data_IF_482968769214
#
_entry.id   IF_482968769214
#
_cell.length_a   1.000
_cell.length_b   1.000
_cell.length_c   1.000
_cell.angle_alpha   90.00
_cell.angle_beta   90.00
_cell.angle_gamma   90.00
#
_symmetry.space_group_name_H-M   'P 1'
#
loop_
_entity.id
_entity.type
_entity.pdbx_description
1 polymer ?
#
# COMPACT_ATOMS: atom_id res chain seq x y z
N UNK A 1 -11.12 -9.78 7.92
CA UNK A 1 -11.35 -10.33 7.27
C UNK A 1 -11.50 -9.43 5.94
N UNK A 2 -13.18 -9.37 6.14
CA UNK A 2 -13.60 -8.73 5.18
C UNK A 2 -13.32 -7.31 4.76
N UNK A 3 -12.49 -6.53 6.33
CA UNK A 3 -11.69 -5.03 5.93
C UNK A 3 -10.42 -5.07 4.75
N UNK A 4 -9.70 -6.23 5.10
CA UNK A 4 -8.44 -7.13 3.97
C UNK A 4 -8.59 -6.67 2.68
N UNK A 5 -10.02 -8.00 2.30
CA UNK A 5 -10.43 -8.11 0.96
C UNK A 5 -10.78 -6.99 -0.15
N UNK A 6 -11.71 -6.11 0.85
CA UNK A 6 -11.76 -4.55 0.17
C UNK A 6 -10.68 -4.07 0.07
N UNK A 7 -9.43 -4.05 0.97
CA UNK A 7 -8.44 -3.31 0.62
C UNK A 7 -7.81 -3.22 -0.73
N UNK A 8 -7.54 -5.38 -0.15
CA UNK A 8 -6.86 -5.90 -1.48
C UNK A 8 -7.25 -5.53 -3.38
N UNK A 9 -8.65 -5.32 -2.98
CA UNK A 9 -9.44 -5.26 -4.25
C UNK A 9 -9.49 -3.45 -4.78
N UNK A 10 -9.55 -2.51 -3.66
CA UNK A 10 -9.16 -1.24 -3.83
C UNK A 10 -7.15 -1.25 -4.35
N UNK A 11 -6.60 -1.92 -4.02
CA UNK A 11 -5.22 -1.47 -4.41
C UNK A 11 -5.10 -2.31 -5.86
N UNK A 12 -5.87 -3.39 -6.41
CA UNK A 12 -6.24 -3.59 -7.68
C UNK A 12 -6.48 -2.91 -8.40
N UNK A 13 -8.06 -2.28 -8.17
CA UNK A 13 -8.10 -1.48 -8.66
C UNK A 13 -7.29 -0.13 -8.97
N UNK A 14 -6.37 0.29 -7.93
CA UNK A 14 -5.81 1.46 -8.26
C UNK A 14 -4.35 0.81 -8.88
N UNK A 15 -4.36 0.05 -8.95
CA UNK A 15 -2.88 -0.31 -10.37
C UNK A 15 -3.11 0.01 -11.83
N UNK A 16 -4.55 -0.34 -12.32
CA UNK A 16 -4.93 0.13 -13.18
C UNK A 16 -4.89 1.66 -13.10
N UNK A 17 -5.38 2.31 -12.02
CA UNK A 17 -5.50 4.23 -12.35
C UNK A 17 -4.44 5.09 -12.07
N UNK A 18 -3.51 4.25 -11.30
CA UNK A 18 -2.44 4.92 -10.74
C UNK A 18 -1.27 4.61 -10.92
N UNK A 19 0.04 5.18 -11.53
CA UNK A 19 1.12 4.99 -11.18
C UNK A 19 2.40 4.54 -9.51
N UNK A 20 1.89 5.53 -8.79
CA UNK A 20 2.33 5.01 -7.38
C UNK A 20 1.43 5.68 -6.74
N UNK A 21 1.62 4.60 -5.36
CA UNK A 21 0.62 5.10 -4.29
C UNK A 21 1.19 4.51 -2.61
N UNK A 22 1.78 6.19 -2.11
CA UNK A 22 2.41 6.20 -1.20
C UNK A 22 1.64 6.65 0.33
N UNK A 23 1.98 5.83 1.37
CA UNK A 23 1.11 5.79 2.66
C UNK A 23 2.09 5.46 3.92
N UNK A 24 2.09 6.93 4.36
CA UNK A 24 2.98 6.67 5.91
C UNK A 24 1.87 7.47 7.32
N UNK A 25 2.26 7.04 7.96
CA UNK A 25 1.25 7.66 9.66
C UNK A 25 0.53 8.82 9.42
N UNK A 26 1.43 9.93 8.41
CA UNK A 26 0.49 11.30 8.38
C UNK A 26 -0.55 11.31 6.42
N UNK A 27 0.15 10.71 6.25
CA UNK A 27 -0.62 10.86 4.63
C UNK A 27 -0.58 9.84 3.90
N UNK A 28 -1.38 9.77 2.69
CA UNK A 28 -1.83 8.64 1.75
C UNK A 28 -1.57 9.97 0.44
N UNK A 29 -0.38 9.41 -0.18
CA UNK A 29 -0.62 10.09 -1.27
C UNK A 29 -0.83 9.12 -2.85
N UNK A 30 -1.46 9.49 -3.89
CA UNK A 30 -1.57 8.99 -4.96
C UNK A 30 -1.36 9.46 -6.52
N UNK A 31 -0.47 9.10 -7.12
CA UNK A 31 0.16 9.68 -8.40
C UNK A 31 -0.61 8.68 -9.22
N UNK A 32 -2.01 9.36 -9.69
CA UNK A 32 -2.45 8.95 -10.67
C UNK A 32 -2.22 8.78 -12.51
N UNK A 33 -2.28 7.95 -12.90
CA UNK A 33 -2.25 8.03 -14.85
C UNK A 33 -2.54 9.32 -15.24
N UNK A 34 -3.76 9.43 -14.82
CA UNK A 34 -4.26 10.75 -15.34
C UNK A 34 -5.24 11.68 -14.38
N UNK A 35 -4.73 13.33 -14.24
CA UNK A 35 -4.74 14.10 -13.53
C UNK A 35 -6.46 15.16 -13.40
N UNK A 36 -6.94 15.36 -12.80
CA UNK A 36 -7.95 16.14 -12.11
C UNK A 36 -9.67 15.06 -12.96
N UNK A 37 -9.51 14.20 -12.43
CA UNK A 37 -10.81 13.60 -12.95
C UNK A 37 -11.31 13.34 -10.96
N UNK A 38 -13.00 13.53 -11.11
CA UNK A 38 -13.35 13.36 -10.15
C UNK A 38 -13.75 12.10 -9.33
N UNK A 39 -13.46 11.10 -10.04
CA UNK A 39 -13.14 9.60 -9.41
C UNK A 39 -12.13 9.56 -8.00
N UNK A 40 -10.93 10.22 -8.96
CA UNK A 40 -9.85 10.50 -8.04
C UNK A 40 -9.97 10.97 -6.86
N UNK A 41 -10.67 11.83 -6.57
CA UNK A 41 -11.27 12.93 -5.14
C UNK A 41 -11.99 11.65 -4.08
N UNK A 42 -12.74 10.91 -4.97
CA UNK A 42 -13.71 10.22 -4.46
C UNK A 42 -13.17 8.72 -3.81
N UNK A 43 -11.71 8.44 -4.44
CA UNK A 43 -10.73 7.37 -4.06
C UNK A 43 -9.87 7.59 -2.96
N UNK A 44 -9.26 8.78 -2.82
CA UNK A 44 -8.65 9.58 -2.11
C UNK A 44 -9.57 9.28 -0.58
N UNK A 45 -10.71 9.71 -0.29
CA UNK A 45 -11.63 10.10 0.94
C UNK A 45 -12.10 8.17 1.17
N UNK A 46 -12.06 7.64 -0.32
CA UNK A 46 -12.55 6.27 0.49
C UNK A 46 -11.16 5.56 1.19
N UNK A 47 -10.29 5.79 0.50
CA UNK A 47 -8.89 5.73 1.15
C UNK A 47 -8.53 6.14 2.55
N UNK A 48 -8.64 7.56 3.02
CA UNK A 48 -8.78 8.11 3.93
C UNK A 48 -9.03 7.30 5.45
N UNK A 49 -10.84 7.24 4.85
CA UNK A 49 -12.13 6.71 5.36
C UNK A 49 -11.52 5.18 5.94
N UNK A 50 -10.72 4.10 4.97
CA UNK A 50 -10.28 2.75 5.55
C UNK A 50 -9.46 2.90 6.65
N UNK A 51 -9.00 3.46 6.84
CA UNK A 51 -7.98 3.69 8.13
C UNK A 51 -7.09 2.88 7.89
N UNK A 52 -6.00 3.13 6.95
CA UNK A 52 -4.98 2.30 6.29
C UNK A 52 -3.72 2.69 6.92
N UNK A 53 -3.49 4.12 7.41
CA UNK A 53 -2.51 4.76 8.40
C UNK A 53 -2.52 3.93 9.32
N UNK A 54 -3.53 3.77 9.97
CA UNK A 54 -3.51 2.98 11.44
C UNK A 54 -2.94 1.70 11.55
N UNK A 55 -3.08 0.99 10.74
CA UNK A 55 -3.10 -0.31 10.33
C UNK A 55 -1.33 -0.78 10.34
N UNK A 56 -0.86 0.57 9.37
CA UNK A 56 0.57 0.12 9.11
C UNK A 56 1.97 0.88 10.16
N UNK A 57 1.37 1.52 11.04
CA UNK A 57 1.96 2.25 12.79
C UNK A 57 3.09 3.22 11.90
N UNK A 58 4.43 3.01 11.91
CA UNK A 58 5.61 3.89 12.10
C UNK A 58 6.27 3.39 10.50
N UNK A 59 5.58 2.34 10.17
CA UNK A 59 6.04 2.06 8.48
C UNK A 59 5.61 2.95 7.61
N UNK A 60 5.82 3.14 6.86
CA UNK A 60 5.61 3.55 5.23
C UNK A 60 6.09 2.80 3.87
N UNK A 61 5.07 2.48 3.47
CA UNK A 61 4.85 1.80 2.32
C UNK A 61 4.56 2.49 0.69
N UNK A 62 5.80 2.12 0.09
CA UNK A 62 5.52 2.17 -1.61
C UNK A 62 5.18 1.38 -2.31
N UNK A 63 3.75 1.96 -3.18
CA UNK A 63 3.80 0.60 -4.31
C UNK A 63 3.72 1.48 -5.57
N UNK A 64 5.12 1.10 -6.55
CA UNK A 64 5.08 1.56 -7.89
C UNK A 64 4.58 0.42 -8.53
N UNK A 65 3.89 0.81 -9.71
CA UNK A 65 2.34 0.23 -9.94
C UNK A 65 3.23 -0.01 -11.59
N UNK A 66 3.77 1.00 -11.72
CA UNK A 66 4.64 1.04 -13.34
C UNK A 66 5.47 0.23 -12.98
N UNK A 67 6.33 -0.18 -12.27
CA UNK A 67 8.09 -0.86 -12.45
C UNK A 67 7.66 -2.49 -11.51
N UNK A 68 6.26 -2.48 -10.73
CA UNK A 68 5.53 -3.57 -10.07
C UNK A 68 6.31 -4.06 -8.77
N UNK A 69 6.80 -2.80 -7.99
CA UNK A 69 7.27 -2.98 -6.62
C UNK A 69 6.75 -2.21 -5.42
N UNK A 70 6.81 -2.94 -4.46
CA UNK A 70 6.34 -2.97 -2.97
C UNK A 70 7.69 -2.80 -2.35
N UNK A 71 7.64 -1.24 -1.64
CA UNK A 71 8.51 -1.26 -0.51
C UNK A 71 8.28 -0.58 0.65
N UNK A 72 8.66 -1.43 1.96
CA UNK A 72 8.42 -1.36 3.10
C UNK A 72 9.43 -0.46 3.84
N UNK A 73 9.31 0.86 4.47
CA UNK A 73 10.66 1.66 4.98
C UNK A 73 9.98 1.74 6.85
N UNK A 74 10.66 1.80 7.62
CA UNK A 74 10.83 2.12 8.90
C UNK A 74 11.91 2.85 9.21
N UNK A 75 12.43 3.90 9.27
CA UNK A 75 13.85 4.64 9.92
C UNK A 75 14.67 4.27 9.03
N UNK A 76 15.95 3.39 9.64
CA UNK A 76 16.97 2.89 8.58
C UNK A 76 16.33 1.39 7.99
N UNK A 77 15.56 0.82 8.28
CA UNK A 77 15.03 -1.02 7.68
C UNK A 77 13.82 -0.58 6.49
N UNK A 78 14.74 -1.52 6.04
CA UNK A 78 14.10 -1.30 4.42
C UNK A 78 13.41 -2.61 3.52
N UNK A 79 12.56 -3.14 3.43
CA UNK A 79 12.14 -4.29 2.66
C UNK A 79 11.66 -3.88 1.19
N UNK A 80 12.25 -4.42 0.06
CA UNK A 80 11.73 -4.40 -0.96
C UNK A 80 11.23 -5.41 -1.77
N UNK A 81 10.34 -5.94 -2.55
CA UNK A 81 9.71 -6.79 -3.40
C UNK A 81 9.50 -6.31 -4.64
N UNK A 82 10.00 -6.92 -5.73
CA UNK A 82 10.43 -6.77 -6.94
C UNK A 82 9.18 -7.34 -7.48
N UNK A 83 9.33 -7.43 -9.11
CA UNK A 83 8.32 -8.23 -9.97
C UNK A 83 6.88 -8.55 -9.53
N UNK A 84 6.49 -8.31 -8.59
CA UNK A 84 4.73 -8.38 -8.22
C UNK A 84 4.20 -8.85 -9.54
N UNK A 85 3.43 -9.98 -9.71
CA UNK A 85 2.59 -10.34 -10.89
C UNK A 85 1.39 -10.43 -10.63
N UNK A 86 0.37 -10.67 -11.79
CA UNK A 86 -0.98 -10.63 -11.84
C UNK A 86 -1.30 -10.66 -10.29
N UNK A 87 -0.95 -11.97 -10.07
CA UNK A 87 -1.63 -13.00 -8.85
C UNK A 87 -0.83 -12.16 -7.51
N UNK A 88 -0.05 -11.67 -7.46
CA UNK A 88 0.12 -10.76 -6.65
C UNK A 88 -0.62 -9.69 -6.56
N UNK A 89 -1.00 -8.76 -7.49
CA UNK A 89 -1.66 -7.37 -7.40
C UNK A 89 -2.75 -7.39 -6.71
N UNK A 90 -3.22 -8.73 -6.81
CA UNK A 90 -5.03 -9.21 -5.88
C UNK A 90 -4.90 -9.37 -4.60
N UNK A 91 -3.59 -9.12 -3.90
CA UNK A 91 -3.45 -9.66 -2.72
C UNK A 91 -2.57 -8.47 -2.06
N UNK A 92 -2.00 -7.50 -2.92
CA UNK A 92 -0.79 -7.02 -2.51
C UNK A 92 -0.54 -6.00 -0.65
N UNK A 93 -1.67 -5.67 -0.63
CA UNK A 93 -2.01 -5.60 0.39
C UNK A 93 -1.91 -6.46 1.98
N UNK A 94 -2.49 -7.61 1.54
CA UNK A 94 -2.18 -8.61 2.53
C UNK A 94 -0.54 -8.87 2.65
N UNK A 95 0.35 -8.99 0.96
CA UNK A 95 1.59 -9.07 1.48
C UNK A 95 2.31 -7.92 2.04
N UNK A 96 1.72 -7.11 1.78
CA UNK A 96 2.71 -5.77 2.73
C UNK A 96 2.19 -5.89 3.79
N UNK A 97 1.18 -6.19 4.58
CA UNK A 97 1.08 -6.78 5.94
C UNK A 97 1.85 -7.42 6.58
N UNK A 98 1.72 -8.31 5.78
CA UNK A 98 2.44 -10.34 6.52
C UNK A 98 3.92 -9.93 6.38
N UNK A 99 4.38 -8.96 5.71
CA UNK A 99 5.98 -8.57 5.85
C UNK A 99 6.16 -7.40 6.82
N UNK A 100 5.17 -6.40 6.93
CA UNK A 100 5.37 -5.11 8.54
C UNK A 100 4.99 -6.08 9.77
N UNK A 101 4.45 -7.29 9.60
CA UNK A 101 3.87 -8.13 11.14
C UNK A 101 5.36 -9.10 11.12
N UNK A 102 5.80 -9.72 10.12
CA UNK A 102 7.19 -9.89 10.32
C UNK A 102 8.43 -9.24 11.02
N UNK A 103 8.48 -8.15 10.27
CA UNK A 103 9.30 -7.17 10.75
C UNK A 103 9.30 -7.00 12.15
N UNK A 104 7.83 -6.81 12.69
CA UNK A 104 7.23 -6.14 13.75
C UNK A 104 7.98 -6.99 14.45
N UNK A 105 7.75 -8.45 14.73
CA UNK A 105 7.65 -9.68 15.44
C UNK A 105 9.50 -9.82 15.46
N UNK A 106 9.94 -9.53 14.44
CA UNK A 106 11.68 -9.67 14.86
C UNK A 106 11.94 -8.12 15.42
N UNK A 107 11.63 -7.13 15.57
CA UNK A 107 12.30 -6.25 16.45
C UNK A 107 12.00 -6.33 17.78
N UNK A 108 11.18 -6.93 18.34
CA UNK A 108 10.61 -7.64 19.93
C UNK A 108 11.28 -8.71 20.31
N UNK A 109 12.17 -9.38 19.39
CA UNK A 109 12.49 -10.78 19.63
C UNK A 109 14.26 -10.15 19.91
N UNK A 110 14.67 -9.39 19.36
CA UNK A 110 15.98 -8.32 19.10
C UNK A 110 16.40 -7.53 20.09
#
# INVERSE_FOLDING_TARGET
MIKKVYIDVLFMVLSYEATKVFINKDNVIISFKKEDQEENKEILELIENLGIKEVIGNYSIELNFEFMILEIHQQYKFKMLRKLGKDDIDKIWTIAMVDIDTLMTREVEA
#
